data_IF_560585720455
#
_entry.id   IF_560585720455
#
_cell.length_a   1.000
_cell.length_b   1.000
_cell.length_c   1.000
_cell.angle_alpha   90.00
_cell.angle_beta   90.00
_cell.angle_gamma   90.00
#
_symmetry.space_group_name_H-M   'P 1'
#
loop_
_entity.id
_entity.type
_entity.pdbx_description
1 polymer ?
#
# COMPACT_ATOMS: atom_id res chain seq x y z
N UNK A 1 20.01 34.91 49.83
CA UNK A 1 19.58 33.61 49.53
C UNK A 1 20.97 33.48 48.25
N UNK A 2 21.33 32.60 48.46
CA UNK A 2 22.64 32.16 47.57
C UNK A 2 21.86 31.68 46.15
N UNK A 3 23.02 32.40 45.03
CA UNK A 3 22.81 31.56 43.64
C UNK A 3 22.53 29.90 43.59
N UNK A 4 23.15 28.92 44.51
CA UNK A 4 23.44 28.31 44.64
C UNK A 4 22.16 26.97 45.52
N UNK A 5 21.95 27.57 46.17
CA UNK A 5 20.89 27.32 47.32
C UNK A 5 19.32 27.44 46.53
N UNK A 6 19.48 27.85 45.04
CA UNK A 6 17.96 28.16 44.12
C UNK A 6 18.39 26.73 42.96
N UNK A 7 19.27 26.85 42.75
CA UNK A 7 19.69 25.42 41.82
C UNK A 7 19.16 23.98 42.23
N UNK A 8 19.94 23.81 43.60
CA UNK A 8 19.79 22.93 44.51
C UNK A 8 18.02 22.61 44.51
N UNK A 9 17.08 23.65 45.21
CA UNK A 9 16.16 23.30 45.47
C UNK A 9 15.40 23.10 43.84
N UNK A 10 15.58 23.76 42.63
CA UNK A 10 14.83 23.19 41.73
C UNK A 10 15.10 21.90 41.53
N UNK A 11 16.36 21.57 40.93
CA UNK A 11 16.39 20.21 41.34
C UNK A 11 15.77 19.10 41.67
N UNK A 12 15.91 19.21 43.40
CA UNK A 12 15.05 18.09 44.53
C UNK A 12 13.24 18.24 43.73
N UNK A 13 12.62 19.52 43.66
CA UNK A 13 11.60 19.45 43.21
C UNK A 13 11.23 18.67 42.18
N UNK A 14 11.89 18.25 40.99
CA UNK A 14 11.73 17.77 40.16
C UNK A 14 11.58 16.23 40.16
N UNK A 15 12.59 15.79 41.11
CA UNK A 15 12.90 14.12 41.26
C UNK A 15 11.53 13.78 42.47
N UNK A 16 10.91 14.22 42.71
CA UNK A 16 9.84 13.89 43.71
C UNK A 16 8.39 13.83 43.65
N UNK A 17 7.98 14.39 42.19
CA UNK A 17 6.50 13.99 42.14
C UNK A 17 6.13 12.83 40.60
N UNK A 18 5.70 11.78 41.14
CA UNK A 18 5.34 11.01 39.89
C UNK A 18 4.44 12.02 38.77
N UNK A 19 5.13 11.92 37.34
CA UNK A 19 4.39 12.63 36.61
C UNK A 19 3.26 11.47 36.08
N UNK A 20 1.68 11.94 36.50
CA UNK A 20 0.43 11.43 35.26
C UNK A 20 0.24 12.11 34.33
N UNK A 21 0.08 10.72 33.43
CA UNK A 21 -0.15 11.36 32.01
C UNK A 21 -1.16 11.34 31.76
N UNK A 22 -1.95 12.66 31.66
CA UNK A 22 -3.73 12.89 31.24
C UNK A 22 -4.21 12.80 30.41
N UNK A 23 -3.40 13.59 29.36
CA UNK A 23 -3.58 14.03 27.96
C UNK A 23 -2.20 13.96 26.91
N UNK A 24 -2.57 13.84 25.66
CA UNK A 24 -1.34 13.43 24.66
C UNK A 24 -0.57 14.60 24.53
N UNK A 25 -0.32 15.86 25.26
CA UNK A 25 0.17 16.76 25.32
C UNK A 25 1.74 16.21 26.70
N UNK A 26 1.02 16.07 27.76
CA UNK A 26 1.90 15.62 29.03
C UNK A 26 3.07 14.25 28.33
N UNK A 27 2.03 13.45 27.28
CA UNK A 27 3.39 12.44 27.05
C UNK A 27 4.44 12.67 26.39
N UNK A 28 4.04 14.01 25.62
CA UNK A 28 4.86 14.89 24.51
C UNK A 28 5.78 15.68 25.35
N UNK A 29 5.16 16.20 26.48
CA UNK A 29 6.26 16.82 27.03
C UNK A 29 7.49 16.24 27.97
N UNK A 30 6.71 14.79 28.17
CA UNK A 30 7.49 14.02 29.07
C UNK A 30 8.73 13.22 28.26
N UNK A 31 8.39 13.30 27.27
CA UNK A 31 9.39 12.98 26.08
C UNK A 31 10.81 13.83 25.45
N UNK A 32 9.97 14.87 25.13
CA UNK A 32 10.66 16.32 25.47
C UNK A 32 11.93 16.43 26.39
N UNK A 33 11.09 16.60 27.89
CA UNK A 33 11.70 16.80 28.90
C UNK A 33 12.82 15.64 28.89
N UNK A 34 12.62 14.63 28.42
CA UNK A 34 13.63 13.26 28.63
C UNK A 34 14.86 13.41 27.41
N UNK A 35 14.28 14.36 26.41
CA UNK A 35 15.09 14.55 25.21
C UNK A 35 16.77 15.52 25.33
N UNK A 36 15.47 16.99 25.96
CA UNK A 36 16.38 17.92 26.33
C UNK A 36 17.01 17.83 27.79
N UNK A 37 17.12 16.82 28.40
CA UNK A 37 18.16 16.54 29.35
C UNK A 37 19.51 16.14 29.31
N UNK A 38 19.48 15.93 28.29
CA UNK A 38 21.04 15.65 27.53
C UNK A 38 20.97 15.85 25.72
N UNK A 39 20.99 16.97 25.80
CA UNK A 39 21.05 17.68 24.35
C UNK A 39 22.21 17.65 23.50
N UNK A 40 23.54 16.95 23.71
CA UNK A 40 24.64 16.20 23.24
C UNK A 40 24.53 14.85 22.59
N UNK A 41 23.62 14.60 22.87
CA UNK A 41 22.98 12.80 22.79
C UNK A 41 22.64 12.66 21.51
N UNK A 42 23.35 12.48 20.61
CA UNK A 42 22.57 12.19 19.26
C UNK A 42 21.88 11.32 19.23
N UNK A 43 20.29 11.43 18.79
CA UNK A 43 19.29 10.59 19.05
C UNK A 43 18.65 9.79 17.47
N UNK A 44 18.98 8.51 17.89
CA UNK A 44 19.08 7.54 17.08
C UNK A 44 17.87 7.18 16.10
N UNK A 45 17.20 8.16 15.37
CA UNK A 45 15.64 7.44 14.94
C UNK A 45 15.52 5.75 13.78
N UNK A 46 14.44 5.07 14.82
CA UNK A 46 14.75 3.56 13.83
C UNK A 46 14.70 4.20 12.65
N UNK A 47 14.97 2.67 11.94
CA UNK A 47 15.17 2.81 10.56
C UNK A 47 14.16 1.69 10.28
N UNK A 48 12.98 1.82 8.89
CA UNK A 48 12.06 0.95 8.84
C UNK A 48 12.89 -0.15 8.73
N UNK A 49 11.84 -1.31 9.36
CA UNK A 49 11.76 -2.25 9.53
C UNK A 49 12.05 -3.24 8.48
N UNK A 50 13.50 -4.02 8.20
CA UNK A 50 13.42 -4.60 7.39
C UNK A 50 12.48 -5.81 6.73
N UNK A 51 12.10 -6.55 5.67
CA UNK A 51 11.30 -7.31 5.17
C UNK A 51 11.85 -8.41 5.73
N UNK A 52 10.96 -9.46 6.27
CA UNK A 52 11.67 -10.80 6.86
C UNK A 52 11.31 -11.55 5.22
N UNK A 53 12.48 -11.85 4.84
CA UNK A 53 13.13 -12.42 3.67
C UNK A 53 13.22 -13.60 4.25
N UNK A 54 13.41 -14.79 2.75
CA UNK A 54 13.58 -16.12 2.73
C UNK A 54 14.94 -16.13 3.60
N UNK A 55 15.42 -17.10 4.25
CA UNK A 55 16.59 -17.25 4.90
C UNK A 55 17.73 -17.90 3.38
N UNK A 56 18.31 -17.46 3.23
CA UNK A 56 20.09 -17.70 2.16
C UNK A 56 19.93 -19.12 2.89
N UNK A 57 20.34 -19.94 1.33
CA UNK A 57 20.62 -20.89 1.54
C UNK A 57 22.27 -21.39 0.74
N UNK A 58 22.59 -22.26 2.65
CA UNK A 58 23.81 -22.34 2.03
C UNK A 58 24.46 -22.84 1.25
N UNK A 59 25.46 -22.34 0.28
CA UNK A 59 26.08 -23.01 -0.99
C UNK A 59 26.99 -24.22 -1.09
N UNK A 60 27.05 -24.75 0.46
CA UNK A 60 28.35 -25.91 0.47
C UNK A 60 27.45 -26.72 1.27
N UNK A 61 26.83 -27.49 1.34
CA UNK A 61 26.56 -28.80 3.01
C UNK A 61 27.84 -29.43 3.09
N UNK A 62 28.84 -29.41 3.96
CA UNK A 62 29.64 -30.14 4.50
C UNK A 62 29.62 -31.48 4.51
N UNK A 63 28.48 -31.39 5.53
CA UNK A 63 28.23 -33.02 6.12
C UNK A 63 26.98 -33.78 5.40
N UNK A 64 27.19 -34.29 3.70
CA UNK A 64 26.21 -35.18 3.47
C UNK A 64 26.99 -36.90 3.57
N UNK A 65 26.55 -37.12 3.96
CA UNK A 65 26.15 -38.61 4.08
C UNK A 65 26.45 -39.72 3.12
N UNK A 66 27.42 -40.36 2.28
CA UNK A 66 27.00 -41.04 1.24
C UNK A 66 25.37 -41.52 0.47
N UNK A 67 25.66 -41.39 -0.74
CA UNK A 67 23.93 -41.91 -1.36
C UNK A 67 23.57 -42.83 -0.74
N UNK A 68 23.77 -44.45 -0.68
CA UNK A 68 23.67 -45.26 -0.85
C UNK A 68 23.75 -45.56 1.08
N UNK A 69 24.24 -44.77 1.82
CA UNK A 69 23.86 -45.20 3.54
C UNK A 69 22.90 -45.10 4.43
N UNK A 70 22.54 -46.23 5.19
CA UNK A 70 21.31 -45.71 5.50
C UNK A 70 20.42 -44.28 5.85
N UNK A 71 19.28 -44.30 6.57
CA UNK A 71 18.81 -43.25 7.25
C UNK A 71 19.43 -43.56 9.11
N UNK A 72 20.30 -41.49 9.12
CA UNK A 72 20.65 -41.96 10.68
C UNK A 72 19.62 -41.42 11.66
N UNK A 73 20.25 -41.56 12.45
CA UNK A 73 19.23 -40.56 14.17
C UNK A 73 19.21 -39.24 13.68
N UNK A 74 19.92 -38.65 13.10
CA UNK A 74 19.24 -36.92 13.10
C UNK A 74 18.65 -36.96 11.77
N UNK A 75 18.60 -37.57 10.62
CA UNK A 75 17.91 -37.60 9.50
C UNK A 75 16.72 -36.92 9.56
N UNK A 76 15.70 -37.20 10.60
CA UNK A 76 14.40 -37.12 10.58
C UNK A 76 14.42 -35.52 11.16
N UNK A 77 15.43 -35.05 12.07
CA UNK A 77 15.73 -33.95 12.71
C UNK A 77 15.86 -32.77 10.84
N UNK A 78 16.45 -33.57 10.42
CA UNK A 78 17.48 -32.46 9.32
C UNK A 78 15.85 -32.74 7.88
N UNK A 79 15.24 -33.17 8.16
CA UNK A 79 13.88 -33.18 6.89
C UNK A 79 13.20 -32.38 7.75
N UNK A 80 13.29 -32.62 8.56
CA UNK A 80 11.58 -31.86 9.63
C UNK A 80 11.97 -29.80 9.64
N UNK A 81 13.30 -30.14 9.89
CA UNK A 81 14.06 -28.62 9.54
C UNK A 81 13.89 -28.20 8.16
N UNK A 82 14.22 -28.62 6.98
CA UNK A 82 14.31 -28.32 6.15
C UNK A 82 12.72 -28.14 5.64
N UNK A 83 11.93 -28.82 5.54
CA UNK A 83 10.74 -28.79 5.52
C UNK A 83 9.86 -27.65 5.90
N UNK A 84 10.51 -27.07 7.05
CA UNK A 84 9.75 -26.06 7.64
C UNK A 84 10.46 -24.89 7.25
N UNK A 85 11.76 -24.78 6.66
CA UNK A 85 11.93 -23.59 6.10
C UNK A 85 11.52 -23.63 4.07
N UNK A 86 11.24 -24.73 3.63
CA UNK A 86 10.68 -24.55 2.77
C UNK A 86 9.31 -24.10 2.58
N UNK A 87 8.59 -24.43 3.32
CA UNK A 87 7.17 -24.40 3.73
C UNK A 87 7.40 -22.67 4.22
N UNK A 88 8.06 -22.49 4.93
CA UNK A 88 8.15 -20.71 4.72
C UNK A 88 8.29 -19.94 3.81
N UNK A 89 9.11 -20.31 3.14
CA UNK A 89 9.73 -20.19 1.56
C UNK A 89 8.60 -19.72 0.75
N UNK A 90 7.89 -20.97 0.56
CA UNK A 90 6.85 -21.17 -0.16
C UNK A 90 5.39 -20.04 -0.13
N UNK A 91 5.40 -19.86 1.19
CA UNK A 91 4.32 -19.12 1.80
C UNK A 91 4.59 -17.90 1.57
N UNK A 92 5.68 -17.59 1.74
CA UNK A 92 6.56 -15.69 1.83
C UNK A 92 6.56 -15.55 0.35
N UNK A 93 6.72 -16.94 -0.90
CA UNK A 93 6.91 -16.48 -2.02
C UNK A 93 5.44 -15.89 -2.37
N UNK A 94 4.22 -16.89 -2.05
CA UNK A 94 2.54 -16.93 -2.68
C UNK A 94 2.33 -15.63 -1.82
N UNK A 95 2.56 -15.25 -0.85
CA UNK A 95 2.09 -14.00 0.17
C UNK A 95 2.88 -12.64 -0.68
N UNK A 96 3.96 -12.86 -1.24
CA UNK A 96 4.48 -11.93 -1.78
C UNK A 96 4.28 -11.03 -3.44
N UNK A 97 3.91 -12.51 -3.87
CA UNK A 97 3.39 -12.23 -4.86
C UNK A 97 1.71 -11.75 -5.20
N UNK A 98 1.32 -12.25 -4.56
CA UNK A 98 -0.03 -11.98 -4.11
C UNK A 98 -0.33 -10.33 -3.71
N UNK A 99 0.56 -10.08 -2.77
CA UNK A 99 0.82 -8.59 -2.61
C UNK A 99 0.66 -7.62 -3.75
N UNK A 100 2.21 -7.98 -4.39
CA UNK A 100 2.79 -7.62 -5.35
C UNK A 100 1.27 -7.10 -6.88
N UNK A 101 0.82 -8.40 -6.94
CA UNK A 101 -0.22 -8.61 -7.99
C UNK A 101 -0.87 -7.52 -7.54
N UNK A 102 -1.93 -7.21 -6.21
CA UNK A 102 -2.63 -6.43 -5.81
C UNK A 102 -2.19 -4.65 -5.69
N UNK A 103 -1.03 -4.71 -5.53
CA UNK A 103 -0.52 -3.27 -5.54
C UNK A 103 -0.27 -3.18 -6.58
N UNK A 104 0.17 -3.62 -8.15
CA UNK A 104 0.31 -3.08 -9.85
C UNK A 104 -1.31 -2.87 -9.99
N UNK A 105 -2.89 -3.37 -9.58
CA UNK A 105 -3.84 -3.96 -10.11
C UNK A 105 -4.30 -2.24 -8.86
N UNK A 106 -4.01 -1.93 -8.74
CA UNK A 106 -4.03 -0.44 -7.33
C UNK A 106 -3.60 0.63 -7.74
N UNK A 107 -2.09 0.72 -8.28
CA UNK A 107 -1.69 1.43 -9.08
C UNK A 107 -2.06 1.81 -10.61
N UNK A 108 -2.15 0.69 -11.48
CA UNK A 108 -2.90 0.78 -12.62
C UNK A 108 -4.29 1.60 -12.28
N UNK A 109 -5.01 1.19 -11.37
CA UNK A 109 -6.66 1.67 -11.06
C UNK A 109 -6.83 3.13 -11.07
N UNK A 110 -5.40 4.01 -9.83
CA UNK A 110 -4.71 4.99 -9.90
C UNK A 110 -4.46 5.82 -10.75
N UNK A 111 -3.28 5.29 -11.66
CA UNK A 111 -3.36 6.03 -12.68
C UNK A 111 -4.52 6.47 -14.12
N UNK A 112 -5.47 5.22 -14.28
CA UNK A 112 -6.65 5.65 -14.78
C UNK A 112 -7.81 7.03 -14.70
N UNK A 113 -7.60 6.60 -12.82
CA UNK A 113 -8.40 7.66 -12.70
C UNK A 113 -7.88 9.09 -12.75
N UNK A 114 -6.67 9.25 -12.66
CA UNK A 114 -5.83 10.34 -12.58
C UNK A 114 -5.92 10.60 -14.47
N UNK A 115 -5.66 10.08 -15.34
CA UNK A 115 -5.81 10.19 -16.68
C UNK A 115 -6.98 10.57 -16.88
N UNK A 116 -8.11 9.96 -16.89
CA UNK A 116 -9.68 10.57 -17.03
C UNK A 116 -10.08 11.52 -16.33
N UNK A 117 -9.42 12.23 -15.29
CA UNK A 117 -9.42 13.46 -14.36
C UNK A 117 -9.17 14.57 -15.56
N UNK A 118 -8.15 14.13 -15.67
CA UNK A 118 -7.10 14.98 -16.80
C UNK A 118 -7.46 15.43 -18.17
N UNK A 119 -7.75 14.17 -18.23
CA UNK A 119 -9.17 14.76 -20.22
C UNK A 119 -10.11 15.12 -19.61
N UNK A 120 -11.00 15.20 -18.64
CA UNK A 120 -12.04 15.72 -18.68
C UNK A 120 -11.68 17.36 -17.93
N UNK A 121 -10.27 17.48 -17.44
CA UNK A 121 -10.10 19.37 -16.84
C UNK A 121 -9.61 19.78 -18.35
N UNK A 122 -8.91 18.94 -18.53
CA UNK A 122 -8.21 19.17 -20.16
C UNK A 122 -9.02 19.93 -21.25
N UNK A 123 -10.05 19.05 -21.31
CA UNK A 123 -11.51 19.35 -21.98
C UNK A 123 -12.16 20.60 -21.80
N UNK A 124 -12.27 20.72 -20.58
CA UNK A 124 -12.81 21.86 -20.07
C UNK A 124 -12.10 23.36 -20.37
N UNK A 125 -10.52 22.98 -19.58
CA UNK A 125 -9.57 24.06 -19.52
C UNK A 125 -9.21 24.21 -21.42
N UNK A 126 -9.58 23.62 -22.37
CA UNK A 126 -9.08 23.93 -23.54
C UNK A 126 -10.63 24.42 -23.94
N UNK A 127 -11.96 24.57 -23.92
CA UNK A 127 -12.99 25.37 -24.03
C UNK A 127 -13.06 26.77 -23.79
N UNK A 128 -12.33 26.98 -22.32
CA UNK A 128 -12.37 28.21 -21.55
C UNK A 128 -10.77 28.35 -22.53
N UNK A 129 -9.73 28.46 -22.71
CA UNK A 129 -9.02 29.12 -23.30
C UNK A 129 -9.62 29.47 -24.73
N UNK A 130 -10.42 28.26 -25.52
CA UNK A 130 -10.98 28.86 -27.18
C UNK A 130 -12.14 30.10 -26.83
N UNK A 131 -12.54 30.28 -25.76
CA UNK A 131 -13.96 31.57 -25.30
C UNK A 131 -12.74 32.76 -25.04
N UNK A 132 -11.56 32.17 -24.34
CA UNK A 132 -11.06 33.71 -23.55
C UNK A 132 -10.04 34.23 -24.90
N UNK A 133 -9.58 33.46 -26.16
CA UNK A 133 -9.20 33.75 -27.17
C UNK A 133 -9.87 34.47 -27.66
N UNK A 134 -10.64 34.18 -28.22
CA UNK A 134 -12.28 34.85 -28.89
C UNK A 134 -12.06 36.31 -28.30
N UNK A 135 -12.73 35.82 -27.01
CA UNK A 135 -12.84 37.68 -26.09
C UNK A 135 -11.80 38.75 -26.44
N UNK A 136 -10.62 37.87 -25.75
CA UNK A 136 -9.65 39.00 -26.43
C UNK A 136 -8.94 39.21 -28.05
N UNK A 137 -9.32 38.19 -28.72
CA UNK A 137 -9.29 38.46 -29.87
C UNK A 137 -10.03 39.83 -31.00
N UNK A 138 -11.08 39.36 -30.02
CA UNK A 138 -12.35 40.38 -30.44
C UNK A 138 -12.18 41.76 -30.13
N UNK A 139 -12.07 42.06 -28.63
CA UNK A 139 -11.34 43.20 -28.30
C UNK A 139 -10.14 44.06 -28.94
N UNK A 140 -9.35 43.07 -28.91
CA UNK A 140 -8.12 43.37 -30.12
C UNK A 140 -8.36 43.64 -31.53
N UNK A 141 -9.57 43.04 -32.43
CA UNK A 141 -9.98 43.96 -33.37
C UNK A 141 -10.39 45.27 -33.35
N UNK A 142 -11.26 45.37 -32.37
CA UNK A 142 -12.22 46.41 -31.93
C UNK A 142 -11.26 47.42 -31.84
N UNK A 143 -10.27 47.42 -30.74
CA UNK A 143 -8.64 48.08 -30.76
C UNK A 143 -8.51 48.88 -31.77
N UNK A 144 -8.32 47.78 -33.10
CA UNK A 144 -7.77 48.20 -34.34
C UNK A 144 -8.54 48.86 -35.32
N UNK A 145 -9.68 48.65 -35.28
CA UNK A 145 -10.55 49.16 -36.16
C UNK A 145 -10.73 50.07 -35.63
N UNK A 146 -10.63 51.10 -34.23
CA UNK A 146 -11.01 52.09 -34.01
C UNK A 146 -9.59 53.07 -34.33
N UNK A 147 -8.32 52.66 -34.93
CA UNK A 147 -7.67 53.16 -35.48
C UNK A 147 -7.58 53.33 -37.10
N UNK A 148 -8.61 52.56 -37.68
CA UNK A 148 -8.36 52.27 -39.43
C UNK A 148 -10.18 52.39 -39.77
N UNK A 149 -10.81 53.27 -39.45
CA UNK A 149 -12.52 53.63 -39.78
C UNK A 149 -12.36 54.60 -40.44
N UNK A 150 -11.81 54.29 -41.45
CA UNK A 150 -13.02 55.02 -42.83
C UNK A 150 -13.10 53.33 -44.05
N UNK A 151 -14.25 53.00 -44.18
CA UNK A 151 -14.97 52.04 -45.52
C UNK A 151 -15.32 50.77 -45.21
N UNK A 152 -16.35 50.74 -45.17
CA UNK A 152 -17.19 49.77 -45.74
C UNK A 152 -17.30 48.47 -45.57
N UNK A 153 -18.77 47.93 -45.12
CA UNK A 153 -19.64 47.22 -45.23
C UNK A 153 -19.56 45.23 -45.41
N UNK A 154 -20.46 44.98 -44.92
CA UNK A 154 -20.88 43.41 -44.90
C UNK A 154 -20.33 41.70 -44.99
N UNK A 155 -20.67 40.80 -44.10
CA UNK A 155 -20.38 39.80 -44.05
C UNK A 155 -20.93 39.14 -42.99
N UNK A 156 -22.45 38.57 -43.49
CA UNK A 156 -23.48 37.28 -43.09
C UNK A 156 -22.43 36.11 -43.03
N UNK A 157 -22.83 34.87 -41.86
CA UNK A 157 -22.19 34.00 -41.87
C UNK A 157 -22.63 33.54 -40.60
N UNK A 158 -23.92 32.44 -41.03
CA UNK A 158 -24.26 31.43 -39.83
C UNK A 158 -23.23 30.26 -40.05
N UNK A 159 -23.07 29.75 -38.75
CA UNK A 159 -22.88 28.20 -38.50
C UNK A 159 -23.00 27.85 -37.29
N UNK A 160 -24.72 26.71 -37.49
CA UNK A 160 -25.33 25.83 -36.94
C UNK A 160 -24.99 25.57 -35.79
N UNK A 161 -25.53 25.61 -34.71
CA UNK A 161 -26.40 24.60 -33.42
C UNK A 161 -25.76 23.40 -34.39
N UNK A 162 -25.19 22.11 -33.05
CA UNK A 162 -25.59 21.10 -33.27
C UNK A 162 -25.58 20.53 -32.10
N UNK A 163 -26.72 20.36 -31.10
CA UNK A 163 -27.18 19.71 -30.01
C UNK A 163 -27.47 18.05 -30.83
N UNK A 164 -26.28 17.40 -30.28
CA UNK A 164 -26.23 15.96 -29.77
C UNK A 164 -26.81 15.62 -28.58
N UNK A 165 -27.61 16.21 -27.80
CA UNK A 165 -28.26 15.26 -26.78
C UNK A 165 -28.35 13.53 -26.77
N UNK A 166 -27.35 12.83 -26.46
CA UNK A 166 -27.41 11.10 -26.21
C UNK A 166 -27.39 11.21 -24.63
N UNK A 167 -28.90 11.14 -24.36
CA UNK A 167 -29.41 10.32 -22.70
C UNK A 167 -28.34 9.32 -22.81
N UNK A 168 -27.20 9.51 -22.13
CA UNK A 168 -27.18 7.93 -20.82
C UNK A 168 -27.14 8.30 -19.12
N UNK A 169 -27.94 7.47 -19.41
CA UNK A 169 -28.92 6.87 -17.78
C UNK A 169 -27.74 7.37 -16.97
N UNK A 170 -28.27 8.31 -16.13
CA UNK A 170 -28.12 8.19 -14.72
C UNK A 170 -28.31 7.18 -13.96
N UNK A 171 -28.22 5.93 -13.26
CA UNK A 171 -29.27 5.34 -12.38
C UNK A 171 -28.85 5.47 -10.79
N UNK A 172 -29.80 6.23 -10.37
CA UNK A 172 -29.74 6.46 -9.36
C UNK A 172 -29.93 5.37 -8.28
N UNK A 173 -28.87 4.70 -7.93
CA UNK A 173 -28.81 3.62 -6.78
C UNK A 173 -29.13 4.50 -5.61
N UNK A 174 -29.75 4.80 -5.10
CA UNK A 174 -30.56 4.58 -3.49
C UNK A 174 -30.45 3.48 -3.13
N UNK A 175 -28.99 3.18 -2.43
CA UNK A 175 -29.57 2.36 -1.28
C UNK A 175 -29.56 2.66 0.19
N UNK A 176 -30.69 2.88 0.84
CA UNK A 176 -30.93 2.64 2.00
C UNK A 176 -29.82 2.03 2.86
N UNK A 177 -29.88 2.38 4.22
CA UNK A 177 -29.55 2.02 5.41
C UNK A 177 -30.26 0.67 5.78
N UNK A 178 -29.24 -0.64 5.90
CA UNK A 178 -29.95 -1.41 6.67
C UNK A 178 -28.63 -2.53 6.79
N UNK A 179 -28.50 -2.38 8.45
CA UNK A 179 -28.27 -3.57 9.10
C UNK A 179 -27.48 -4.25 9.09
N UNK A 180 -26.25 -4.09 10.42
CA UNK A 180 -25.19 -5.86 10.68
C UNK A 180 -25.63 -6.76 10.13
N UNK A 181 -24.84 -7.57 10.05
CA UNK A 181 -24.80 -8.83 9.92
C UNK A 181 -23.79 -9.44 10.83
N UNK A 182 -23.48 -9.65 11.83
CA UNK A 182 -22.49 -10.38 12.33
C UNK A 182 -22.08 -11.74 11.87
N UNK A 183 -20.69 -11.79 11.36
CA UNK A 183 -20.46 -13.09 10.95
C UNK A 183 -19.71 -13.73 12.18
N UNK A 184 -20.86 -14.31 12.57
CA UNK A 184 -19.84 -15.58 13.54
C UNK A 184 -18.99 -16.73 13.13
N UNK A 185 -17.76 -16.50 13.68
CA UNK A 185 -16.92 -17.56 12.79
C UNK A 185 -17.01 -19.13 13.81
N UNK A 186 -18.07 -19.98 13.60
CA UNK A 186 -18.06 -21.19 14.15
C UNK A 186 -16.79 -22.15 14.06
N UNK A 187 -16.40 -22.50 15.07
CA UNK A 187 -14.85 -23.19 15.39
C UNK A 187 -15.53 -24.46 15.00
N UNK A 188 -15.18 -25.17 14.15
CA UNK A 188 -15.52 -26.39 13.56
C UNK A 188 -14.38 -27.35 14.90
N UNK A 189 -15.30 -27.96 15.35
CA UNK A 189 -14.45 -29.11 16.42
C UNK A 189 -14.28 -30.06 15.80
N UNK A 190 -13.36 -30.92 15.17
CA UNK A 190 -13.44 -32.28 14.91
C UNK A 190 -12.96 -33.27 15.93
N UNK A 191 -13.69 -33.90 16.28
CA UNK A 191 -12.97 -34.94 17.12
C UNK A 191 -13.51 -36.81 16.51
N UNK A 192 -12.29 -37.33 16.36
CA UNK A 192 -12.78 -38.81 16.26
C UNK A 192 -13.21 -39.19 15.03
N UNK A 193 -13.12 -40.34 14.40
CA UNK A 193 -13.48 -41.80 14.58
C UNK A 193 -11.99 -42.47 13.30
N UNK A 194 -11.30 -43.44 14.15
CA UNK A 194 -10.41 -44.60 13.47
C UNK A 194 -11.78 -45.17 12.63
N UNK A 195 -11.00 -45.61 12.33
CA UNK A 195 -11.20 -47.57 11.08
C UNK A 195 -10.59 -47.32 10.33
N UNK A 196 -9.70 -48.67 10.95
CA UNK A 196 -9.19 -49.75 9.65
C UNK A 196 -8.19 -50.00 8.85
N UNK A 197 -7.40 -50.64 8.80
CA UNK A 197 -6.35 -51.59 7.75
C UNK A 197 -6.74 -51.87 6.70
N UNK A 198 -6.56 -51.94 5.86
CA UNK A 198 -6.31 -53.14 4.47
C UNK A 198 -4.57 -52.80 3.50
N UNK A 199 -4.35 -53.93 3.74
CA UNK A 199 -2.85 -54.01 2.94
C UNK A 199 -2.69 -53.84 1.52
N UNK A 200 -1.88 -53.63 1.01
CA UNK A 200 -0.89 -54.38 0.06
C UNK A 200 -1.76 -54.89 -0.79
N UNK A 201 -0.61 -54.77 -2.50
CA UNK A 201 -0.94 -55.36 -3.32
C UNK A 201 0.27 -54.18 -4.17
N UNK A 202 1.11 -54.24 -4.88
CA UNK A 202 1.81 -54.10 -5.62
C UNK A 202 1.39 -54.04 -7.20
N UNK A 203 1.48 -53.71 -8.18
CA UNK A 203 1.63 -54.34 -9.50
C UNK A 203 1.75 -53.61 -10.53
N UNK A 204 2.83 -53.52 -11.13
CA UNK A 204 3.52 -53.49 -12.72
C UNK A 204 2.79 -52.48 -13.16
N UNK A 205 4.35 -51.35 -13.36
CA UNK A 205 4.04 -50.30 -14.62
C UNK A 205 5.19 -50.41 -15.51
N UNK A 206 4.89 -50.62 -16.78
CA UNK A 206 5.69 -50.99 -17.87
C UNK A 206 6.81 -50.44 -18.06
N UNK A 207 8.11 -51.15 -18.55
CA UNK A 207 9.34 -50.70 -19.19
C UNK A 207 8.65 -50.64 -20.62
N UNK A 208 8.82 -49.60 -21.15
CA UNK A 208 9.29 -49.47 -23.02
C UNK A 208 10.56 -48.44 -22.69
N UNK A 209 11.65 -48.85 -22.95
CA UNK A 209 12.89 -48.53 -23.07
C UNK A 209 12.83 -48.14 -24.88
N UNK A 210 13.42 -47.11 -24.99
CA UNK A 210 13.85 -46.14 -26.30
C UNK A 210 14.68 -46.05 -25.74
N UNK A 211 15.84 -45.42 -26.71
CA UNK A 211 17.05 -45.45 -26.92
C UNK A 211 18.46 -45.54 -25.54
#
# INVERSE_FOLDING_TARGET
>A
MSHSEIVNEAEQVIVGKPTIIRNSTDLQRLKLEKLMKNPDKPILLPEKPKERGVPVVPEFVRNVMGSSAGAGSGEFHVYRHLRRKEYARQKYMREKGERERMDEEYHKKLEENKRKAEERTAKKRAKRLKQKSKKTGGKQRQLKSESDSTESSDGEGVSTNEESVEKDKLEVIEQQGGENKEVEVKETQGTSNNDEHSQGSNKDLNQEEEA
#
